data_IF_176367102058
#
_entry.id   IF_176367102058
#
_cell.length_a   1.000
_cell.length_b   1.000
_cell.length_c   1.000
_cell.angle_alpha   90.00
_cell.angle_beta   90.00
_cell.angle_gamma   90.00
#
_symmetry.space_group_name_H-M   'P 1'
#
loop_
_entity.id
_entity.type
_entity.pdbx_description
1 polymer ?
#
# COMPACT_ATOMS: atom_id res chain seq x y z
N UNK A 1 3.22 -37.15 48.88
CA UNK A 1 3.99 -36.53 48.14
C UNK A 1 3.87 -37.21 46.68
N UNK A 2 2.63 -36.06 45.60
CA UNK A 2 2.58 -36.55 44.41
C UNK A 2 3.97 -35.96 43.69
N UNK A 3 4.50 -36.55 42.69
CA UNK A 3 5.19 -35.72 41.79
C UNK A 3 4.64 -35.09 40.52
N UNK A 4 5.25 -34.24 40.54
CA UNK A 4 5.11 -33.05 39.30
C UNK A 4 5.19 -33.56 38.04
N UNK A 5 4.39 -33.56 37.21
CA UNK A 5 4.47 -33.74 35.65
C UNK A 5 5.70 -32.61 35.14
N UNK A 6 6.83 -33.41 34.42
CA UNK A 6 7.53 -31.83 33.58
C UNK A 6 6.75 -31.80 32.40
N UNK A 7 7.35 -29.74 32.97
CA UNK A 7 6.68 -28.91 31.95
C UNK A 7 7.07 -28.85 30.83
N UNK A 8 6.26 -29.01 29.76
CA UNK A 8 6.56 -29.09 28.25
C UNK A 8 7.18 -27.79 27.61
N UNK A 9 8.51 -27.67 27.52
CA UNK A 9 9.47 -26.47 26.61
C UNK A 9 8.26 -25.66 26.15
N UNK A 10 8.28 -24.39 26.53
CA UNK A 10 7.30 -23.23 26.36
C UNK A 10 7.18 -22.74 24.86
N UNK A 11 5.85 -23.44 23.94
CA UNK A 11 6.29 -22.66 22.23
C UNK A 11 6.95 -21.22 22.47
N UNK A 12 7.52 -21.14 21.44
CA UNK A 12 8.64 -19.65 20.98
C UNK A 12 7.28 -18.51 21.06
N UNK A 13 7.41 -17.67 21.84
CA UNK A 13 6.43 -16.44 21.51
C UNK A 13 6.46 -16.21 20.17
N UNK A 14 5.47 -15.74 19.35
CA UNK A 14 5.36 -15.25 18.09
C UNK A 14 6.48 -13.82 17.83
N UNK A 15 7.44 -14.20 16.81
CA UNK A 15 8.28 -13.31 16.79
C UNK A 15 7.73 -12.01 16.36
N UNK A 16 7.90 -11.16 16.70
CA UNK A 16 6.88 -9.71 16.35
C UNK A 16 7.26 -9.76 14.67
N UNK A 17 6.33 -9.37 14.40
CA UNK A 17 6.05 -9.52 12.79
C UNK A 17 7.20 -7.88 12.04
N UNK A 18 8.18 -8.97 12.01
CA UNK A 18 9.13 -7.69 11.22
C UNK A 18 8.38 -6.84 10.17
N UNK A 19 8.44 -5.67 10.30
CA UNK A 19 7.47 -4.99 9.04
C UNK A 19 8.30 -5.12 8.07
N UNK A 20 7.18 -5.20 6.93
CA UNK A 20 7.93 -5.52 5.86
C UNK A 20 8.48 -4.51 5.44
N UNK A 21 10.08 -4.94 4.52
CA UNK A 21 10.74 -3.67 3.60
C UNK A 21 10.25 -3.48 2.36
N UNK A 22 10.05 -1.70 2.60
CA UNK A 22 9.14 -1.76 1.07
C UNK A 22 10.10 -0.53 0.10
N UNK A 23 9.98 -0.51 -1.05
CA UNK A 23 10.87 0.77 -1.30
C UNK A 23 9.86 1.97 -1.21
N UNK A 24 10.75 3.19 -1.16
CA UNK A 24 9.79 4.72 -1.38
C UNK A 24 8.35 4.68 -1.55
N UNK A 25 7.70 5.12 -1.33
CA UNK A 25 6.36 5.47 -1.62
C UNK A 25 6.37 6.10 -3.13
N UNK A 26 6.00 6.24 -4.05
CA UNK A 26 6.03 6.06 -5.77
C UNK A 26 5.21 7.78 -5.54
N UNK A 27 5.89 8.46 -5.04
CA UNK A 27 5.56 10.03 -5.46
C UNK A 27 5.62 10.90 -6.66
N UNK A 28 4.96 11.46 -6.93
CA UNK A 28 5.76 12.25 -7.93
C UNK A 28 7.30 13.39 -7.43
N UNK A 29 8.19 13.11 -8.43
CA UNK A 29 9.47 14.24 -8.58
C UNK A 29 8.82 15.07 -7.82
N UNK A 30 9.67 15.73 -6.57
CA UNK A 30 9.48 16.90 -6.19
C UNK A 30 8.00 17.14 -5.32
N UNK A 31 7.53 16.48 -4.77
CA UNK A 31 6.22 16.71 -4.27
C UNK A 31 6.37 16.51 -2.93
N UNK A 32 7.16 15.75 -2.20
CA UNK A 32 6.94 15.15 -1.30
C UNK A 32 8.21 15.77 -0.74
N UNK A 33 8.40 16.62 0.67
CA UNK A 33 7.17 16.75 2.02
C UNK A 33 6.53 17.56 1.12
N UNK A 34 4.81 17.22 1.72
CA UNK A 34 4.24 17.60 1.37
C UNK A 34 3.50 19.06 2.47
N UNK A 35 4.68 18.66 3.69
CA UNK A 35 4.82 20.02 4.21
C UNK A 35 5.51 21.25 3.81
N UNK A 36 6.21 20.50 2.64
CA UNK A 36 6.69 21.97 1.91
C UNK A 36 5.82 23.20 1.78
N UNK A 37 4.38 22.59 1.46
CA UNK A 37 3.36 23.78 1.19
C UNK A 37 2.29 23.92 2.30
N UNK A 38 1.99 22.78 2.90
CA UNK A 38 0.79 22.68 3.93
C UNK A 38 1.45 23.05 4.83
N UNK A 39 2.70 23.28 5.65
CA UNK A 39 2.86 23.43 6.73
C UNK A 39 2.40 24.60 7.54
N UNK A 40 2.00 25.79 6.79
CA UNK A 40 1.49 27.00 7.85
C UNK A 40 -0.55 27.42 7.11
N UNK A 41 -0.66 25.89 5.83
CA UNK A 41 -1.76 26.61 5.25
C UNK A 41 -3.08 26.20 6.24
N UNK A 42 -4.12 26.29 6.49
CA UNK A 42 -5.24 25.70 7.20
C UNK A 42 -5.70 24.70 6.56
N UNK A 43 -6.44 23.96 7.19
CA UNK A 43 -6.97 23.20 7.05
C UNK A 43 -8.78 22.93 6.55
N UNK A 44 -8.43 22.79 5.34
CA UNK A 44 -9.85 23.00 4.91
C UNK A 44 -10.62 21.13 4.88
N UNK A 45 -11.47 20.98 5.42
CA UNK A 45 -12.11 20.21 5.46
C UNK A 45 -13.30 19.57 4.53
N UNK A 46 -13.96 20.96 3.91
CA UNK A 46 -14.94 20.53 2.96
C UNK A 46 -14.50 20.29 1.41
N UNK A 47 -15.15 19.39 1.32
CA UNK A 47 -15.40 18.63 -0.01
C UNK A 47 -15.74 19.67 -1.43
N UNK A 48 -14.94 19.80 -1.74
CA UNK A 48 -14.65 20.76 -3.23
C UNK A 48 -13.66 20.08 -4.02
N UNK A 49 -14.32 20.65 -5.31
CA UNK A 49 -13.04 20.39 -6.94
C UNK A 49 -12.43 21.45 -6.36
N UNK A 50 -11.06 21.23 -7.10
CA UNK A 50 -9.63 21.38 -6.59
C UNK A 50 -9.14 22.16 -8.18
N UNK A 51 -8.63 23.74 -7.84
CA UNK A 51 -8.42 24.05 -9.13
C UNK A 51 -7.20 24.66 -9.07
N UNK A 52 -6.38 24.64 -8.22
CA UNK A 52 -4.74 25.55 -8.49
C UNK A 52 -4.01 24.21 -8.09
N UNK A 53 -3.96 23.56 -6.98
CA UNK A 53 -2.81 22.48 -6.98
C UNK A 53 -3.76 20.96 -6.58
N UNK A 54 -2.95 20.63 -7.12
CA UNK A 54 -4.10 18.77 -7.00
C UNK A 54 -4.83 19.15 -7.94
N UNK A 55 -5.42 19.38 -8.73
CA UNK A 55 -6.19 19.79 -10.05
C UNK A 55 -6.25 18.41 -10.89
N UNK A 56 -5.42 17.68 -11.14
CA UNK A 56 -5.28 16.61 -12.12
C UNK A 56 -5.64 15.54 -11.14
N UNK A 57 -5.78 15.47 -10.15
CA UNK A 57 -6.07 13.99 -9.20
C UNK A 57 -7.77 13.84 -9.05
N UNK A 58 -7.85 12.72 -9.55
CA UNK A 58 -9.65 12.62 -9.96
C UNK A 58 -9.38 11.29 -8.97
N UNK A 59 -10.13 11.37 -7.62
CA UNK A 59 -10.77 10.21 -7.00
C UNK A 59 -11.98 9.18 -7.57
N UNK A 60 -11.64 8.65 -7.92
CA UNK A 60 -12.68 7.14 -8.19
C UNK A 60 -12.32 5.87 -7.36
N UNK A 61 -12.60 6.40 -5.98
CA UNK A 61 -12.09 5.37 -4.98
C UNK A 61 -13.46 5.50 -3.54
N UNK A 62 -14.26 5.16 -3.69
CA UNK A 62 -15.57 5.15 -2.76
C UNK A 62 -15.41 6.32 -2.36
N UNK A 63 -15.87 7.12 -3.92
CA UNK A 63 -16.12 8.92 -3.64
C UNK A 63 -17.50 8.94 -3.64
N UNK A 64 -18.02 8.49 -3.08
CA UNK A 64 -19.14 8.43 -2.49
C UNK A 64 -19.40 8.76 -1.22
N UNK A 65 -18.61 8.28 -0.14
CA UNK A 65 -18.05 7.86 0.85
C UNK A 65 -17.07 8.38 1.43
N UNK A 66 -16.01 8.51 0.24
CA UNK A 66 -14.64 9.11 0.95
C UNK A 66 -14.26 10.61 0.20
N UNK A 67 -13.07 11.19 0.73
CA UNK A 67 -12.91 12.33 0.57
C UNK A 67 -11.44 12.06 0.52
N UNK A 68 -10.60 13.23 0.18
CA UNK A 68 -9.31 13.39 0.48
C UNK A 68 -8.45 13.34 2.01
N UNK A 69 -9.36 13.80 2.57
CA UNK A 69 -9.13 14.07 4.31
C UNK A 69 -9.52 12.84 5.21
N UNK A 70 -10.20 11.60 4.78
CA UNK A 70 -10.56 10.26 5.01
C UNK A 70 -9.06 9.27 5.08
N UNK A 71 -8.53 9.74 4.22
CA UNK A 71 -7.03 9.31 4.28
C UNK A 71 -5.73 9.86 4.03
N UNK A 72 -5.80 11.13 3.58
CA UNK A 72 -4.67 11.94 3.99
C UNK A 72 -4.97 12.50 5.73
N UNK A 73 -3.77 12.43 6.33
CA UNK A 73 -4.17 13.37 7.72
C UNK A 73 -4.30 14.82 7.64
N UNK A 74 -5.17 15.35 8.06
CA UNK A 74 -5.23 16.72 7.85
C UNK A 74 -4.53 17.91 8.48
N UNK A 75 -3.55 17.48 9.97
CA UNK A 75 -2.54 18.50 10.46
C UNK A 75 -1.32 17.96 10.27
N UNK A 76 -1.31 16.63 9.85
CA UNK A 76 0.11 16.33 9.17
C UNK A 76 0.10 15.89 7.64
N UNK A 77 0.40 16.54 6.85
CA UNK A 77 0.24 16.05 4.98
C UNK A 77 1.48 15.04 4.93
N UNK A 78 2.41 15.04 5.58
CA UNK A 78 3.46 14.07 5.45
C UNK A 78 2.91 12.73 6.24
N UNK A 79 2.29 12.40 6.47
CA UNK A 79 1.16 11.36 6.70
C UNK A 79 -0.11 11.07 6.65
N UNK A 80 -0.67 9.43 6.32
CA UNK A 80 -1.88 9.08 6.17
C UNK A 80 -2.52 8.98 7.64
N UNK A 81 -3.96 8.63 7.91
CA UNK A 81 -4.30 8.00 8.96
C UNK A 81 -5.15 6.79 8.65
N UNK A 82 -5.39 6.08 9.76
CA UNK A 82 -6.32 4.90 10.16
C UNK A 82 -8.15 5.46 10.12
N UNK A 83 -8.62 4.79 9.89
CA UNK A 83 -10.00 5.31 10.42
C UNK A 83 -10.26 5.71 11.71
N UNK A 84 -9.46 4.99 13.03
CA UNK A 84 -9.22 5.31 14.33
C UNK A 84 -8.38 6.77 14.20
N UNK A 85 -8.20 6.87 13.23
CA UNK A 85 -6.90 8.84 13.52
C UNK A 85 -5.54 8.33 13.86
N UNK A 86 -5.33 6.83 13.59
CA UNK A 86 -3.55 6.52 14.10
C UNK A 86 -3.33 6.97 13.27
N UNK A 87 -1.82 7.76 12.77
CA UNK A 87 -1.04 8.33 11.72
C UNK A 87 -0.15 7.08 11.18
N UNK A 88 -0.41 7.54 10.17
CA UNK A 88 0.59 6.06 9.51
C UNK A 88 1.57 6.69 8.92
N UNK A 89 2.80 6.25 8.09
CA UNK A 89 3.63 6.96 7.37
C UNK A 89 3.33 6.55 6.03
N UNK A 90 3.67 6.80 4.56
CA UNK A 90 3.41 6.72 3.43
C UNK A 90 3.77 5.28 3.01
N UNK A 91 5.15 4.37 3.66
CA UNK A 91 5.71 3.39 3.49
C UNK A 91 5.04 2.40 4.28
N UNK A 92 4.28 2.95 5.03
CA UNK A 92 2.74 1.77 5.74
C UNK A 92 1.61 1.99 5.22
N UNK A 93 1.28 2.35 3.96
CA UNK A 93 0.04 2.60 3.65
C UNK A 93 -0.56 1.63 3.15
N UNK A 94 -0.09 0.11 3.06
CA UNK A 94 -0.88 -0.91 2.90
C UNK A 94 -1.89 -0.93 4.37
N UNK A 95 -1.11 -0.52 5.39
CA UNK A 95 -2.16 -0.82 6.65
C UNK A 95 -3.78 0.18 6.47
N UNK A 96 -3.34 1.04 5.58
CA UNK A 96 -4.79 2.01 5.57
C UNK A 96 -5.45 1.44 4.18
N UNK A 97 -5.11 0.36 3.26
CA UNK A 97 -5.58 -0.05 2.59
C UNK A 97 -6.46 -1.71 3.09
N UNK A 98 -5.55 -2.45 3.85
CA UNK A 98 -6.10 -3.56 4.21
C UNK A 98 -7.48 -3.38 5.67
N UNK A 99 -7.55 -1.95 5.80
CA UNK A 99 -8.65 -1.25 6.67
C UNK A 99 -9.79 -2.22 5.46
N UNK A 100 -10.14 -1.87 4.76
CA UNK A 100 -11.28 -2.57 3.67
C UNK A 100 -10.85 -3.93 2.72
N UNK A 101 -9.49 -3.49 2.62
CA UNK A 101 -9.43 -4.79 1.60
C UNK A 101 -8.30 -5.99 2.46
N UNK A 102 -9.04 -6.55 3.37
CA UNK A 102 -8.48 -7.14 4.38
C UNK A 102 -7.76 -8.29 3.76
N UNK A 103 -8.25 -9.14 2.93
CA UNK A 103 -8.26 -10.75 2.43
C UNK A 103 -6.98 -9.86 1.29
N UNK A 104 -6.55 -9.12 0.82
CA UNK A 104 -5.79 -8.45 -0.30
C UNK A 104 -4.09 -8.13 0.91
N UNK A 105 -4.81 -7.85 1.61
CA UNK A 105 -3.68 -7.45 2.87
C UNK A 105 -3.26 -8.94 3.24
N UNK A 106 -3.95 -10.05 3.59
CA UNK A 106 -3.40 -11.13 4.05
C UNK A 106 -2.92 -11.75 2.97
N UNK A 107 -3.24 -11.90 1.70
CA UNK A 107 -2.66 -12.36 0.99
C UNK A 107 -1.18 -11.56 0.31
N UNK A 108 -0.82 -10.39 0.49
CA UNK A 108 0.06 -9.56 0.37
C UNK A 108 0.91 -10.20 0.77
N UNK A 109 0.99 -9.88 2.42
CA UNK A 109 1.74 -10.03 3.59
C UNK A 109 1.97 -11.94 3.47
N UNK A 110 1.38 -12.68 2.91
CA UNK A 110 1.46 -13.97 2.47
C UNK A 110 2.81 -14.31 0.73
N UNK A 111 2.02 -13.04 0.21
CA UNK A 111 2.89 -13.21 -1.01
C UNK A 111 2.32 -13.97 -2.39
N UNK A 112 1.08 -13.98 -1.65
CA UNK A 112 0.16 -14.54 -2.70
C UNK A 112 -0.23 -13.43 -4.09
N UNK A 113 -0.70 -12.21 -3.24
CA UNK A 113 -0.92 -10.95 -3.83
C UNK A 113 -0.42 -10.33 -3.92
N UNK A 114 0.48 -9.14 -5.23
CA UNK A 114 1.38 -8.36 -5.53
C UNK A 114 3.03 -8.87 -5.73
N UNK A 115 3.64 -8.39 -5.55
CA UNK A 115 5.02 -8.80 -6.37
C UNK A 115 6.14 -8.68 -4.96
N UNK A 116 7.00 -9.32 -4.53
CA UNK A 116 8.31 -10.08 -4.05
C UNK A 116 9.50 -9.34 -4.30
N UNK A 117 10.33 -8.86 -4.29
CA UNK A 117 11.60 -9.15 -4.61
C UNK A 117 12.73 -9.96 -3.44
N UNK A 118 13.83 -9.17 -3.65
CA UNK A 118 14.84 -10.00 -2.86
C UNK A 118 15.67 -11.49 -3.09
N UNK A 119 16.11 -11.72 -2.18
CA UNK A 119 16.80 -13.39 -2.40
C UNK A 119 15.08 -14.21 -1.97
N UNK A 120 16.12 -14.64 -3.23
CA UNK A 120 14.75 -16.28 -2.92
C UNK A 120 14.48 -17.28 -1.93
N UNK A 121 15.55 -17.21 -0.56
CA UNK A 121 15.29 -17.85 0.34
C UNK A 121 16.10 -17.39 1.71
N UNK A 122 16.15 -15.67 1.33
CA UNK A 122 16.08 -14.83 2.36
C UNK A 122 15.38 -13.92 2.26
N UNK A 123 16.18 -12.86 2.86
CA UNK A 123 15.33 -11.29 2.85
C UNK A 123 14.25 -11.01 1.48
N UNK A 124 12.81 -10.52 1.86
CA UNK A 124 12.15 -10.44 1.17
C UNK A 124 12.30 -8.52 1.02
N UNK A 125 11.62 -8.21 -0.26
CA UNK A 125 11.48 -6.96 -0.32
C UNK A 125 9.49 -6.62 -0.87
N UNK A 126 8.94 -5.70 -0.29
CA UNK A 126 7.39 -6.14 -0.95
C UNK A 126 7.21 -4.83 -1.41
N UNK A 127 6.57 -4.97 -3.13
CA UNK A 127 6.06 -3.95 -3.28
C UNK A 127 4.89 -3.28 -2.36
N UNK A 128 4.74 -1.83 -2.35
CA UNK A 128 3.62 -1.25 -1.93
C UNK A 128 2.24 -1.51 -2.62
N UNK A 129 1.10 -1.50 -2.43
CA UNK A 129 -0.09 -1.61 -2.86
C UNK A 129 0.14 -0.29 -4.20
N UNK A 130 0.46 0.59 -3.31
CA UNK A 130 0.45 1.96 -4.42
C UNK A 130 1.66 1.82 -5.71
N UNK A 131 2.67 1.02 -5.59
CA UNK A 131 3.43 0.72 -6.32
C UNK A 131 2.53 0.01 -8.01
N UNK A 132 1.58 -0.41 -7.69
CA UNK A 132 1.33 -1.32 -8.88
C UNK A 132 -0.47 -0.28 -8.63
N UNK A 133 -1.62 -0.20 -7.72
CA UNK A 133 -2.53 0.77 -8.00
C UNK A 133 -2.39 1.92 -7.53
N UNK A 134 -2.82 2.64 -8.68
CA UNK A 134 -2.93 4.28 -8.03
C UNK A 134 -4.39 4.81 -6.78
N UNK A 135 -3.96 4.66 -5.90
CA UNK A 135 -4.52 4.90 -4.20
C UNK A 135 -6.12 5.73 -4.87
N UNK A 136 -6.06 6.52 -5.69
CA UNK A 136 -6.92 7.55 -5.94
C UNK A 136 -8.00 6.87 -6.94
N UNK A 137 -7.05 5.97 -7.72
CA UNK A 137 -8.28 4.98 -8.92
C UNK A 137 -7.48 3.57 -9.41
N UNK A 138 -7.49 2.76 -7.96
CA UNK A 138 -7.35 1.62 -8.15
C UNK A 138 -7.40 0.84 -9.31
N UNK A 139 -8.61 0.66 -9.70
CA UNK A 139 -8.93 -0.43 -10.29
C UNK A 139 -8.06 -0.29 -11.55
N UNK A 140 -7.70 -1.74 -12.10
CA UNK A 140 -6.59 -1.67 -13.12
C UNK A 140 -7.48 -1.53 -14.53
N UNK A 141 -7.22 -0.82 -15.67
CA UNK A 141 -7.49 -0.81 -17.25
C UNK A 141 -7.44 -2.13 -17.41
N UNK A 142 -8.28 -2.76 -17.85
CA UNK A 142 -8.41 -4.03 -19.14
C UNK A 142 -6.95 -4.13 -19.74
N UNK A 143 -6.04 -5.15 -19.91
CA UNK A 143 -4.84 -4.69 -21.02
C UNK A 143 -5.50 -5.49 -22.00
N UNK A 144 -4.86 -5.42 -23.08
CA UNK A 144 -4.95 -5.77 -24.54
C UNK A 144 -4.17 -6.86 -24.23
N UNK A 145 -4.65 -8.31 -24.83
CA UNK A 145 -3.61 -9.27 -24.89
C UNK A 145 -2.54 -9.30 -25.97
N UNK A 146 -1.44 -9.56 -25.75
CA UNK A 146 -0.39 -9.81 -26.34
C UNK A 146 -0.50 -10.43 -28.03
N UNK A 147 -0.19 -10.00 -28.56
CA UNK A 147 -0.47 -11.18 -30.14
C UNK A 147 -0.18 -12.59 -30.09
N UNK A 148 -0.64 -13.30 -30.35
CA UNK A 148 -0.05 -15.08 -30.67
C UNK A 148 1.51 -14.94 -31.04
N UNK A 149 1.67 -15.68 -30.18
CA UNK A 149 3.23 -16.26 -30.99
C UNK A 149 3.49 -16.19 -32.43
N UNK A 150 4.39 -16.10 -33.66
CA UNK A 150 4.30 -16.81 -34.84
C UNK A 150 4.73 -17.98 -34.49
N UNK A 151 4.34 -18.79 -35.42
CA UNK A 151 5.17 -20.61 -35.39
C UNK A 151 6.42 -19.99 -36.08
N UNK A 152 7.02 -20.79 -35.53
CA UNK A 152 8.60 -21.13 -35.97
C UNK A 152 8.40 -21.57 -37.85
N UNK A 153 9.09 -20.53 -38.61
CA UNK A 153 9.71 -20.98 -39.66
C UNK A 153 10.52 -22.19 -39.75
N UNK A 154 9.78 -23.12 -40.07
CA UNK A 154 11.16 -24.63 -40.24
C UNK A 154 11.69 -24.75 -41.13
N UNK A 155 12.81 -23.88 -41.18
CA UNK A 155 13.89 -24.06 -42.45
C UNK A 155 14.04 -25.27 -42.77
N UNK A 156 13.72 -26.22 -43.45
CA UNK A 156 14.20 -27.48 -43.94
C UNK A 156 15.25 -27.29 -44.44
N UNK A 157 16.67 -27.70 -44.23
CA UNK A 157 17.64 -27.69 -44.65
C UNK A 157 17.87 -29.25 -45.78
#
# INVERSE_FOLDING_TARGET
SSPQAPQAPGAPSPKATERPEVPPPPFTDGIFPCSSCHKDLPVNRTRRSLSAMHDDIVLKHDEQHRWCLDCHDGADRDSLHLAGGEKVPFDESYRLCGQCHGEKLRDWTAGIHGRRTGDWNGHKKYLLCANCHNPHQPRFQPLKPKPAPRRPTRTMK
#
